data_IF_533065115959
#
_entry.id   IF_533065115959
#
_cell.length_a   1.000
_cell.length_b   1.000
_cell.length_c   1.000
_cell.angle_alpha   90.00
_cell.angle_beta   90.00
_cell.angle_gamma   90.00
#
_symmetry.space_group_name_H-M   'P 1'
#
loop_
_entity.id
_entity.type
_entity.pdbx_description
1 polymer ?
#
# COMPACT_ATOMS: atom_id res chain seq x y z
N UNK A 1 26.65 79.05 1.17
CA UNK A 1 25.52 78.40 0.64
C UNK A 1 24.20 78.70 1.42
N UNK A 2 23.24 78.39 0.12
CA UNK A 2 21.84 79.14 0.77
C UNK A 2 21.13 77.73 1.78
N UNK A 3 20.23 78.60 2.83
CA UNK A 3 19.27 78.02 3.78
C UNK A 3 18.98 76.71 3.78
N UNK A 4 18.77 76.41 2.27
CA UNK A 4 17.90 75.32 1.23
C UNK A 4 18.85 74.31 1.12
N UNK A 5 20.05 74.79 0.90
CA UNK A 5 21.28 73.42 0.91
C UNK A 5 21.65 73.19 2.01
N UNK A 6 22.03 73.88 3.28
CA UNK A 6 22.02 72.78 4.08
C UNK A 6 21.00 72.19 4.46
N UNK A 7 19.70 72.60 4.47
CA UNK A 7 18.75 71.53 4.94
C UNK A 7 18.77 70.64 3.88
N UNK A 8 19.14 70.51 2.52
CA UNK A 8 19.59 69.47 1.79
C UNK A 8 20.34 68.65 2.90
N UNK A 9 21.23 68.68 2.65
CA UNK A 9 22.41 68.30 3.31
C UNK A 9 22.07 67.31 4.66
N UNK A 10 21.56 67.97 5.74
CA UNK A 10 21.10 67.55 6.68
C UNK A 10 20.01 66.52 6.49
N UNK A 11 18.99 66.72 5.95
CA UNK A 11 18.15 65.68 5.64
C UNK A 11 18.92 64.23 5.23
N UNK A 12 19.48 64.66 3.73
CA UNK A 12 19.98 63.49 3.48
C UNK A 12 21.33 62.90 4.25
N UNK A 13 21.71 63.40 4.75
CA UNK A 13 22.84 62.66 6.40
C UNK A 13 21.58 62.31 7.34
N UNK A 14 20.77 63.06 7.20
CA UNK A 14 19.64 61.93 8.35
C UNK A 14 19.24 61.00 8.05
N UNK A 15 18.60 60.17 6.67
CA UNK A 15 17.90 59.89 5.83
C UNK A 15 19.24 58.62 5.77
N UNK A 16 20.38 59.11 5.62
CA UNK A 16 21.33 57.60 5.56
C UNK A 16 21.79 56.94 6.97
N UNK A 17 21.74 58.44 7.78
CA UNK A 17 22.06 56.98 8.94
C UNK A 17 20.70 56.27 10.19
N UNK A 18 19.82 56.82 9.25
CA UNK A 18 18.46 55.97 9.93
C UNK A 18 18.64 54.58 9.53
N UNK A 19 18.96 53.45 10.53
CA UNK A 19 19.31 52.44 10.65
C UNK A 19 17.66 51.55 10.59
N UNK A 20 16.91 51.96 10.67
CA UNK A 20 15.49 51.20 11.14
C UNK A 20 14.71 51.82 10.13
N UNK A 21 13.15 51.23 10.02
CA UNK A 21 12.26 51.63 9.19
C UNK A 21 11.65 52.57 10.21
N UNK A 22 11.47 52.84 11.26
CA UNK A 22 11.40 53.39 12.39
C UNK A 22 11.44 54.58 12.57
N UNK A 23 12.94 55.04 12.40
CA UNK A 23 14.59 56.10 12.34
C UNK A 23 13.86 56.80 11.16
N UNK A 24 13.86 55.95 9.92
CA UNK A 24 13.79 56.53 8.70
C UNK A 24 12.03 57.24 8.65
N UNK A 25 11.36 56.36 9.39
CA UNK A 25 9.61 57.44 9.05
C UNK A 25 10.11 58.81 9.80
N UNK A 26 10.94 58.35 11.39
CA UNK A 26 11.12 59.58 11.87
C UNK A 26 11.26 61.08 11.18
N UNK A 27 12.41 60.80 10.09
CA UNK A 27 12.73 61.76 9.52
C UNK A 27 11.95 62.02 8.52
N UNK A 28 11.12 61.11 7.95
CA UNK A 28 10.20 61.53 6.74
C UNK A 28 9.31 62.49 7.34
N UNK A 29 8.44 61.86 8.87
CA UNK A 29 7.74 63.01 10.01
C UNK A 29 8.20 64.10 9.89
N UNK A 30 9.89 64.35 10.10
CA UNK A 30 10.14 65.57 10.64
C UNK A 30 10.70 66.35 9.45
N UNK A 31 10.57 66.29 8.11
CA UNK A 31 10.93 66.63 6.98
C UNK A 31 9.37 66.69 6.05
N UNK A 32 9.17 66.00 6.06
CA UNK A 32 7.23 66.25 5.25
C UNK A 32 6.25 66.05 5.80
N UNK A 33 6.11 65.70 6.83
CA UNK A 33 5.22 65.80 7.90
C UNK A 33 4.52 67.58 7.38
N UNK A 34 3.23 67.40 8.51
CA UNK A 34 2.31 68.92 8.28
C UNK A 34 2.88 69.57 8.87
N UNK A 35 4.13 69.45 9.78
CA UNK A 35 4.89 70.64 10.45
C UNK A 35 6.88 70.30 9.83
N UNK A 36 6.66 69.78 9.07
CA UNK A 36 7.95 69.15 8.60
C UNK A 36 8.47 70.63 7.99
N UNK A 37 10.23 70.67 8.25
CA UNK A 37 11.03 71.34 7.81
C UNK A 37 10.82 71.63 6.81
N UNK A 38 10.57 70.92 4.91
CA UNK A 38 10.17 70.74 3.98
C UNK A 38 9.27 71.25 3.71
N UNK A 39 8.04 71.07 4.42
CA UNK A 39 6.06 71.20 4.38
C UNK A 39 6.49 73.35 5.36
N UNK A 40 6.98 73.47 6.13
CA UNK A 40 6.97 74.73 6.37
C UNK A 40 7.64 75.81 5.09
N UNK A 41 8.83 75.34 4.71
CA UNK A 41 8.99 76.16 3.43
C UNK A 41 8.14 76.23 2.38
N UNK A 42 7.47 75.11 2.05
CA UNK A 42 6.26 75.18 1.53
C UNK A 42 5.00 76.28 1.44
N UNK A 43 4.96 76.27 2.86
CA UNK A 43 3.98 77.49 3.41
C UNK A 43 4.24 78.96 2.85
N UNK A 44 5.72 78.76 2.99
CA UNK A 44 6.19 80.28 2.77
C UNK A 44 6.02 80.69 1.21
N UNK A 45 6.26 79.96 0.51
CA UNK A 45 5.98 80.01 -1.10
C UNK A 45 4.21 81.11 -1.16
N UNK A 46 3.06 80.89 -0.14
CA UNK A 46 1.80 81.34 -0.23
C UNK A 46 1.95 83.00 -0.09
N UNK A 47 2.83 83.66 0.55
CA UNK A 47 3.63 85.08 0.90
C UNK A 47 4.23 85.32 0.14
N UNK A 48 5.23 85.19 -1.23
CA UNK A 48 6.02 85.29 -2.10
C UNK A 48 5.18 86.25 -3.55
N UNK A 49 6.45 87.29 -3.92
CA UNK A 49 5.87 87.83 -5.22
C UNK A 49 5.84 87.19 -5.85
N UNK A 50 5.69 87.18 -7.50
CA UNK A 50 5.69 86.06 -8.49
C UNK A 50 7.07 85.73 -8.72
N UNK A 51 7.79 86.64 -9.34
CA UNK A 51 9.36 86.38 -9.33
C UNK A 51 10.16 85.77 -8.44
N UNK A 52 10.15 86.41 -7.00
CA UNK A 52 10.77 85.42 -6.10
C UNK A 52 9.92 84.28 -5.80
N UNK A 53 8.57 83.71 -5.86
CA UNK A 53 8.08 82.39 -6.34
C UNK A 53 8.56 81.26 -7.19
N UNK A 54 9.02 82.08 -8.35
CA UNK A 54 9.88 81.38 -10.11
C UNK A 54 10.97 80.94 -9.50
N UNK A 55 11.93 81.56 -8.33
CA UNK A 55 13.18 81.00 -8.12
C UNK A 55 13.27 80.38 -7.14
N UNK A 56 12.60 80.69 -6.16
CA UNK A 56 12.36 79.91 -4.54
C UNK A 56 11.69 78.61 -4.64
N UNK A 57 10.58 79.20 -5.23
CA UNK A 57 9.52 77.61 -5.41
C UNK A 57 10.01 76.83 -6.07
N UNK A 58 11.20 76.83 -7.18
CA UNK A 58 11.72 75.82 -8.08
C UNK A 58 12.65 75.03 -6.73
N UNK A 59 13.65 75.99 -6.54
CA UNK A 59 14.24 75.43 -5.57
C UNK A 59 14.29 74.56 -4.07
N UNK A 60 12.68 75.14 -3.60
CA UNK A 60 12.11 73.76 -2.87
C UNK A 60 11.42 72.68 -3.43
N UNK A 61 10.91 72.51 -4.70
CA UNK A 61 10.72 71.48 -5.18
C UNK A 61 11.60 70.58 -5.50
N UNK A 62 12.45 71.17 -5.92
CA UNK A 62 14.12 69.97 -6.14
C UNK A 62 14.58 69.84 -4.71
N UNK A 63 14.55 70.00 -3.42
CA UNK A 63 14.74 70.26 -2.25
C UNK A 63 13.76 68.43 -1.96
N UNK A 64 12.33 68.58 -2.22
CA UNK A 64 11.20 67.83 -1.51
C UNK A 64 11.53 66.84 -2.18
N UNK A 65 11.72 66.64 -3.94
CA UNK A 65 12.20 65.66 -4.84
C UNK A 65 13.05 64.81 -4.24
N UNK A 66 14.33 65.42 -3.77
CA UNK A 66 15.59 64.93 -3.54
C UNK A 66 15.43 64.21 -2.06
N UNK A 67 14.63 64.78 -1.15
CA UNK A 67 13.98 64.02 0.48
C UNK A 67 13.70 63.18 -0.21
N UNK A 68 11.90 63.21 -0.49
CA UNK A 68 11.57 62.13 -1.50
C UNK A 68 12.09 60.94 -1.95
N UNK A 69 12.98 61.37 -2.92
CA UNK A 69 13.84 60.02 -3.29
C UNK A 69 15.09 59.35 -2.77
N UNK A 70 15.25 59.87 -1.71
CA UNK A 70 16.18 59.70 -1.02
C UNK A 70 15.39 58.78 0.37
N UNK A 71 14.10 59.00 0.50
CA UNK A 71 13.93 58.27 1.61
C UNK A 71 13.39 56.92 0.89
N UNK A 72 12.61 57.20 -0.42
CA UNK A 72 12.14 56.07 -0.74
C UNK A 72 13.51 54.57 -1.03
N UNK A 73 14.88 55.35 -2.00
CA UNK A 73 16.04 54.35 -1.77
C UNK A 73 16.29 53.95 -0.28
N UNK A 74 16.32 54.76 0.23
CA UNK A 74 16.99 54.32 1.99
C UNK A 74 15.36 53.10 2.28
N UNK A 75 14.27 53.32 2.56
CA UNK A 75 13.28 52.44 3.19
C UNK A 75 13.22 51.20 1.84
N UNK A 76 14.24 51.21 0.87
CA UNK A 76 14.29 49.95 -0.20
C UNK A 76 15.33 49.33 0.31
N UNK A 77 16.62 50.13 0.28
CA UNK A 77 17.78 48.98 1.23
C UNK A 77 17.55 48.43 2.38
N UNK A 78 16.35 49.39 3.27
CA UNK A 78 16.34 48.91 4.68
C UNK A 78 15.65 47.91 4.78
N UNK A 79 15.05 47.31 3.68
CA UNK A 79 13.61 46.76 3.65
C UNK A 79 14.12 45.25 2.96
N UNK A 80 14.82 45.64 1.87
CA UNK A 80 15.94 44.30 1.82
C UNK A 80 16.87 43.40 2.71
N UNK A 81 17.46 44.52 3.47
CA UNK A 81 18.64 43.84 4.31
C UNK A 81 17.62 43.07 5.25
N UNK A 82 16.58 43.77 5.99
CA UNK A 82 15.86 42.80 6.52
C UNK A 82 14.98 41.61 6.20
N UNK A 83 15.06 42.16 4.98
CA UNK A 83 14.30 40.38 3.96
C UNK A 83 15.88 39.31 4.32
N UNK A 84 17.16 39.57 3.66
CA UNK A 84 18.10 38.93 4.18
C UNK A 84 18.75 38.19 5.26
N UNK A 85 18.17 39.30 6.51
CA UNK A 85 18.75 39.03 7.91
C UNK A 85 17.34 37.99 7.90
N UNK A 86 16.14 38.11 7.49
CA UNK A 86 15.06 36.93 7.74
C UNK A 86 15.29 35.35 6.91
N UNK A 87 16.02 35.93 5.90
CA UNK A 87 15.98 34.71 4.94
C UNK A 87 17.55 33.89 5.45
N UNK A 88 18.15 34.34 6.09
CA UNK A 88 19.63 33.38 6.67
C UNK A 88 19.07 33.11 8.03
N UNK A 89 18.00 34.01 9.18
CA UNK A 89 17.74 33.24 10.21
C UNK A 89 16.89 32.22 9.84
N UNK A 90 16.36 31.92 9.02
CA UNK A 90 15.09 31.03 8.43
C UNK A 90 16.08 30.03 7.44
N UNK A 91 16.96 29.95 7.44
CA UNK A 91 17.27 28.70 6.15
C UNK A 91 17.87 27.99 7.25
N UNK A 92 17.02 26.88 6.61
CA UNK A 92 17.68 25.50 7.23
C UNK A 92 18.15 24.68 6.66
N UNK A 93 18.72 23.64 7.24
CA UNK A 93 19.40 22.26 6.31
C UNK A 93 18.42 21.19 5.91
N UNK A 94 17.96 21.77 4.49
CA UNK A 94 17.58 20.78 3.82
C UNK A 94 17.76 19.54 3.31
N UNK A 95 18.86 19.26 3.72
CA UNK A 95 19.26 17.80 3.96
C UNK A 95 19.21 16.82 5.03
N UNK A 96 18.26 17.43 6.16
CA UNK A 96 18.43 16.63 7.28
C UNK A 96 16.88 15.55 6.94
N UNK A 97 16.99 14.34 7.72
CA UNK A 97 16.28 13.69 7.05
C UNK A 97 15.25 13.99 7.52
N UNK A 98 13.93 13.61 6.70
CA UNK A 98 12.44 14.04 7.51
C UNK A 98 12.25 12.73 8.18
N UNK A 99 11.32 13.20 9.07
CA UNK A 99 10.79 11.92 9.81
C UNK A 99 9.16 11.24 8.89
N UNK A 100 9.83 9.83 8.63
CA UNK A 100 8.98 9.04 7.82
C UNK A 100 7.67 9.11 8.17
N UNK A 101 6.56 9.12 7.70
CA UNK A 101 5.28 9.18 8.06
C UNK A 101 4.86 7.87 8.28
N UNK A 102 4.20 7.92 9.42
CA UNK A 102 3.35 5.97 9.71
C UNK A 102 3.15 5.27 8.49
N UNK A 103 2.37 5.88 7.25
CA UNK A 103 2.24 5.18 6.14
C UNK A 103 3.42 4.91 5.44
N UNK A 104 4.50 5.32 5.46
CA UNK A 104 5.91 4.67 5.30
C UNK A 104 6.56 3.75 6.03
N UNK A 105 6.70 3.77 7.39
CA UNK A 105 7.15 2.72 8.51
C UNK A 105 6.70 1.65 8.21
N UNK A 106 4.99 1.82 8.55
CA UNK A 106 3.89 0.64 8.22
C UNK A 106 3.89 -0.54 7.21
N UNK A 107 3.76 -1.88 8.13
CA UNK A 107 3.82 -2.86 6.87
C UNK A 107 2.62 -3.70 7.00
N UNK A 108 2.44 -4.29 5.90
CA UNK A 108 1.31 -5.35 6.06
C UNK A 108 2.17 -6.61 5.91
N UNK A 109 1.85 -7.80 6.35
CA UNK A 109 2.17 -9.02 6.28
C UNK A 109 2.17 -9.33 5.33
N UNK A 110 3.50 -10.46 4.73
CA UNK A 110 3.10 -11.07 3.20
C UNK A 110 2.40 -11.82 3.33
N UNK A 111 2.02 -12.48 3.65
CA UNK A 111 0.48 -13.60 3.92
C UNK A 111 -0.90 -12.55 3.46
N UNK A 112 -0.80 -11.20 4.04
CA UNK A 112 -2.60 -10.86 3.95
C UNK A 112 -2.08 -10.05 2.90
N UNK A 113 -0.50 -9.55 2.36
CA UNK A 113 -0.88 -9.15 0.70
C UNK A 113 -1.30 -10.10 -0.19
N UNK A 114 -0.93 -11.47 -0.25
CA UNK A 114 -0.94 -12.29 -1.07
C UNK A 114 -2.52 -12.84 -0.90
N UNK A 115 -3.08 -13.26 0.21
CA UNK A 115 -4.34 -13.15 -0.11
C UNK A 115 -5.20 -12.10 -0.87
N UNK A 116 -4.98 -10.69 -0.29
CA UNK A 116 -5.06 -9.42 -0.76
C UNK A 116 -5.20 -10.04 -2.83
N UNK A 117 -3.71 -10.26 -3.33
CA UNK A 117 -3.44 -10.28 -4.69
C UNK A 117 -4.32 -11.36 -4.83
N UNK A 118 -4.55 -12.57 -4.49
CA UNK A 118 -5.42 -13.96 -4.90
C UNK A 118 -6.52 -13.39 -4.97
N UNK A 119 -7.58 -12.16 -3.58
CA UNK A 119 -8.66 -12.31 -3.81
C UNK A 119 -8.99 -11.23 -5.53
N UNK A 120 -7.36 -10.16 -5.65
CA UNK A 120 -8.02 -9.52 -6.46
C UNK A 120 -7.78 -10.02 -8.03
N UNK A 121 -7.76 -11.27 -8.01
CA UNK A 121 -7.13 -11.97 -9.50
C UNK A 121 -8.36 -12.78 -9.34
N UNK A 122 -9.10 -13.39 -8.69
CA UNK A 122 -9.72 -14.37 -8.97
C UNK A 122 -11.77 -13.26 -8.82
N UNK A 123 -11.36 -12.30 -7.60
CA UNK A 123 -12.58 -11.63 -8.12
C UNK A 123 -12.82 -10.96 -9.84
N UNK A 124 -11.77 -10.47 -10.14
CA UNK A 124 -11.94 -10.40 -11.79
C UNK A 124 -12.36 -11.49 -12.04
N UNK A 125 -12.32 -12.68 -12.20
CA UNK A 125 -12.95 -13.72 -12.74
C UNK A 125 -14.15 -14.51 -12.42
N UNK A 126 -14.84 -13.44 -11.52
CA UNK A 126 -16.14 -13.46 -10.72
C UNK A 126 -16.20 -14.43 -9.54
N UNK A 127 -15.11 -14.89 -9.05
CA UNK A 127 -15.21 -15.40 -7.98
C UNK A 127 -15.48 -14.73 -6.77
N UNK A 128 -16.45 -15.45 -5.75
CA UNK A 128 -16.97 -14.73 -4.03
C UNK A 128 -15.47 -15.40 -3.16
N UNK A 129 -15.55 -14.47 -1.76
CA UNK A 129 -15.24 -15.03 -0.96
C UNK A 129 -15.64 -15.65 -0.35
N UNK A 130 -15.31 -16.98 0.51
CA UNK A 130 -16.24 -17.65 1.01
C UNK A 130 -15.36 -17.99 2.71
N UNK A 131 -15.81 -17.87 3.54
CA UNK A 131 -15.24 -17.84 5.31
C UNK A 131 -15.51 -18.87 5.63
N UNK A 132 -14.89 -19.71 6.60
CA UNK A 132 -15.89 -21.05 7.45
C UNK A 132 -14.78 -21.01 8.84
N UNK A 133 -15.15 -21.61 9.60
CA UNK A 133 -14.83 -21.69 11.12
C UNK A 133 -13.36 -22.42 10.80
N UNK A 134 -12.64 -22.66 12.00
CA UNK A 134 -11.33 -22.89 12.28
C UNK A 134 -11.49 -24.30 12.98
N UNK A 135 -12.35 -24.73 13.58
CA UNK A 135 -12.71 -25.80 14.59
C UNK A 135 -13.74 -26.42 13.47
N UNK A 136 -13.76 -27.84 13.32
CA UNK A 136 -14.79 -28.18 12.46
C UNK A 136 -15.12 -29.51 13.03
N UNK A 137 -16.23 -30.32 12.66
CA UNK A 137 -16.57 -31.46 13.07
C UNK A 137 -15.99 -32.27 12.09
N UNK A 138 -15.75 -34.02 12.36
CA UNK A 138 -15.28 -34.72 11.59
C UNK A 138 -15.93 -34.41 10.28
N UNK A 139 -17.32 -34.89 10.51
CA UNK A 139 -18.15 -34.70 9.53
C UNK A 139 -17.89 -33.81 8.00
N UNK A 140 -17.56 -32.59 8.31
CA UNK A 140 -17.24 -31.69 7.14
C UNK A 140 -15.98 -31.52 7.13
N UNK A 141 -14.86 -31.77 7.49
CA UNK A 141 -13.36 -31.90 7.76
C UNK A 141 -12.87 -33.02 6.84
N UNK A 142 -13.73 -34.52 7.12
CA UNK A 142 -13.29 -35.58 6.29
C UNK A 142 -14.46 -36.18 5.61
N UNK A 143 -15.38 -36.81 6.09
CA UNK A 143 -16.46 -37.54 5.79
C UNK A 143 -17.68 -37.21 4.90
N UNK A 144 -17.68 -35.71 4.62
CA UNK A 144 -18.44 -35.16 3.37
C UNK A 144 -17.58 -34.70 2.49
N UNK A 145 -16.07 -34.71 2.36
CA UNK A 145 -15.15 -34.96 1.83
C UNK A 145 -14.78 -36.08 1.06
N UNK A 146 -15.69 -37.18 0.84
CA UNK A 146 -15.26 -38.66 1.05
C UNK A 146 -14.41 -38.88 1.39
N UNK A 147 -13.40 -38.61 2.57
CA UNK A 147 -12.35 -39.94 3.01
C UNK A 147 -13.05 -40.89 3.95
N UNK A 148 -12.51 -41.54 3.68
CA UNK A 148 -12.72 -43.24 4.43
C UNK A 148 -12.69 -43.37 5.40
N UNK A 149 -13.28 -44.01 6.07
CA UNK A 149 -12.73 -44.34 7.84
C UNK A 149 -11.61 -45.21 7.91
N UNK A 150 -10.70 -44.89 8.28
CA UNK A 150 -9.31 -45.30 8.50
C UNK A 150 -8.60 -44.50 7.58
N UNK A 151 -8.38 -43.72 7.11
CA UNK A 151 -7.52 -42.72 5.93
C UNK A 151 -6.67 -42.06 7.04
N UNK A 152 -5.34 -42.30 6.80
CA UNK A 152 -4.27 -42.06 7.37
C UNK A 152 -4.37 -40.13 7.59
N UNK A 153 -4.80 -39.70 7.25
CA UNK A 153 -5.52 -38.28 7.34
C UNK A 153 -6.29 -38.05 8.42
N UNK A 154 -7.17 -38.53 8.72
CA UNK A 154 -7.64 -39.08 9.90
C UNK A 154 -6.81 -39.28 11.68
N UNK A 155 -6.22 -39.63 11.33
CA UNK A 155 -5.58 -40.15 12.58
C UNK A 155 -4.55 -38.95 13.26
N UNK A 156 -3.97 -39.60 14.64
CA UNK A 156 -4.09 -38.36 15.37
C UNK A 156 -2.10 -37.82 15.23
N UNK A 157 -1.89 -38.31 14.26
CA UNK A 157 -0.37 -38.22 14.14
C UNK A 157 -0.48 -37.26 13.06
N UNK A 158 -1.26 -36.41 12.26
CA UNK A 158 -1.30 -35.70 11.96
C UNK A 158 -2.70 -34.51 11.77
N UNK A 159 -3.66 -34.37 12.75
CA UNK A 159 -4.38 -33.85 12.74
C UNK A 159 -5.08 -33.70 13.97
N UNK A 160 -5.04 -32.24 14.79
CA UNK A 160 -5.33 -32.17 16.01
C UNK A 160 -6.65 -32.20 16.38
N UNK A 161 -6.95 -32.66 17.21
CA UNK A 161 -8.58 -33.44 17.71
C UNK A 161 -8.67 -32.83 19.03
N UNK A 162 -10.21 -32.32 19.50
CA UNK A 162 -10.43 -31.60 20.94
C UNK A 162 -10.66 -32.95 21.80
N UNK A 163 -10.77 -32.61 22.92
CA UNK A 163 -11.43 -33.90 23.82
C UNK A 163 -12.77 -34.00 23.49
N UNK A 164 -13.60 -35.16 23.73
CA UNK A 164 -14.89 -35.78 23.27
C UNK A 164 -15.55 -34.84 23.85
N UNK A 165 -16.40 -34.63 23.07
CA UNK A 165 -18.26 -33.86 24.16
C UNK A 165 -18.97 -34.93 25.07
N UNK A 166 -19.91 -34.72 25.55
CA UNK A 166 -20.57 -35.92 26.19
C UNK A 166 -21.54 -36.69 25.47
N UNK A 167 -21.48 -36.18 24.30
CA UNK A 167 -21.58 -37.12 22.78
C UNK A 167 -20.57 -38.69 22.82
N UNK A 168 -19.67 -37.87 23.37
CA UNK A 168 -18.20 -38.79 22.68
C UNK A 168 -17.43 -38.48 21.29
N UNK A 169 -18.56 -37.40 21.16
CA UNK A 169 -17.91 -36.70 19.61
C UNK A 169 -16.34 -35.72 19.22
N UNK A 170 -15.74 -35.89 18.91
CA UNK A 170 -13.99 -35.02 18.95
C UNK A 170 -14.16 -34.18 17.58
N UNK A 171 -14.38 -32.86 17.81
CA UNK A 171 -13.97 -31.43 17.11
C UNK A 171 -12.10 -31.62 16.71
N UNK A 172 -12.24 -30.86 15.23
CA UNK A 172 -10.98 -31.02 14.79
C UNK A 172 -10.30 -30.05 14.54
N UNK A 173 -8.96 -29.28 14.95
CA UNK A 173 -8.93 -27.73 13.76
C UNK A 173 -8.64 -28.91 12.39
N UNK A 174 -9.16 -27.60 11.48
CA UNK A 174 -9.25 -28.04 10.12
C UNK A 174 -8.35 -28.17 9.36
N UNK A 175 -8.23 -29.33 8.51
CA UNK A 175 -6.67 -29.31 8.03
C UNK A 175 -6.30 -29.26 6.53
N UNK A 176 -7.51 -28.07 6.49
CA UNK A 176 -7.48 -28.00 4.60
C UNK A 176 -8.89 -26.78 4.81
N UNK A 177 -8.88 -25.88 4.03
CA UNK A 177 -10.35 -25.44 4.31
C UNK A 177 -11.22 -25.67 3.12
N UNK A 178 -11.32 -27.08 2.85
CA UNK A 178 -12.50 -27.83 2.30
C UNK A 178 -13.80 -27.55 2.93
N UNK A 179 -13.90 -27.95 3.92
CA UNK A 179 -15.49 -27.72 4.61
C UNK A 179 -16.19 -26.73 4.49
N UNK A 180 -15.81 -25.64 3.84
CA UNK A 180 -16.18 -24.63 3.83
C UNK A 180 -16.88 -24.79 1.85
N UNK A 181 -16.39 -25.59 1.30
CA UNK A 181 -17.32 -26.33 0.20
C UNK A 181 -18.23 -26.69 0.03
N UNK A 182 -18.24 -27.83 1.22
CA UNK A 182 -19.52 -28.78 1.64
C UNK A 182 -20.82 -27.38 1.58
N UNK A 183 -20.20 -26.65 3.06
CA UNK A 183 -21.24 -26.21 3.27
C UNK A 183 -21.86 -24.66 2.19
N UNK A 184 -21.15 -24.64 1.75
CA UNK A 184 -21.26 -23.85 0.49
C UNK A 184 -22.46 -24.05 -0.30
N UNK A 185 -22.51 -25.37 -0.69
CA UNK A 185 -23.34 -26.11 -1.19
C UNK A 185 -23.99 -26.82 -0.90
N UNK A 186 -24.52 -26.83 0.62
CA UNK A 186 -25.97 -27.05 1.32
C UNK A 186 -26.40 -25.65 1.60
N UNK A 187 -25.60 -24.68 1.41
CA UNK A 187 -26.53 -23.27 1.61
C UNK A 187 -26.44 -22.01 0.29
N UNK A 188 -26.16 -22.63 -0.52
CA UNK A 188 -26.47 -21.95 -1.83
C UNK A 188 -26.78 -23.14 -3.23
N UNK A 189 -27.36 -22.31 -4.19
CA UNK A 189 -27.75 -23.17 -5.40
C UNK A 189 -26.78 -22.92 -6.64
N UNK A 190 -26.25 -23.93 -7.34
CA UNK A 190 -25.36 -23.20 -8.40
C UNK A 190 -25.87 -22.68 -9.23
N UNK A 191 -25.10 -21.38 -10.15
CA UNK A 191 -23.84 -22.09 -10.39
C UNK A 191 -22.80 -21.20 -9.37
N UNK A 192 -22.00 -22.10 -8.58
CA UNK A 192 -21.00 -21.65 -7.59
C UNK A 192 -19.81 -21.57 -7.94
N UNK A 193 -18.65 -20.20 -7.28
CA UNK A 193 -17.93 -19.97 -8.00
C UNK A 193 -17.04 -19.27 -6.36
N UNK A 194 -16.53 -19.51 -5.40
CA UNK A 194 -15.79 -19.35 -4.72
C UNK A 194 -14.36 -19.72 -4.63
N UNK A 195 -13.75 -18.75 -3.82
CA UNK A 195 -12.08 -18.86 -3.08
C UNK A 195 -12.43 -19.18 -1.75
N UNK A 196 -11.41 -19.57 -0.87
CA UNK A 196 -11.53 -20.22 0.08
C UNK A 196 -10.70 -19.96 0.83
N UNK A 197 -9.60 -18.28 1.45
CA UNK A 197 -8.42 -18.11 1.71
C UNK A 197 -8.81 -18.84 3.28
N UNK A 198 -7.90 -19.47 4.17
CA UNK A 198 -8.10 -19.61 5.56
C UNK A 198 -6.79 -20.26 6.16
N UNK A 199 -6.68 -20.13 7.59
CA UNK A 199 -5.71 -20.65 8.15
C UNK A 199 -6.03 -22.48 8.74
N UNK A 200 -4.89 -23.48 8.23
CA UNK A 200 -5.03 -24.73 8.10
C UNK A 200 -4.34 -25.08 9.69
N UNK A 201 -4.28 -26.74 10.01
CA UNK A 201 -3.89 -26.82 11.07
C UNK A 201 -3.25 -28.41 10.70
N UNK A 202 -2.19 -28.81 11.23
CA UNK A 202 -1.50 -30.28 10.99
C UNK A 202 -0.43 -30.32 12.02
N UNK A 203 -0.53 -31.31 12.46
CA UNK A 203 0.74 -31.94 13.69
C UNK A 203 1.87 -31.80 12.97
N UNK A 204 2.62 -31.21 12.13
CA UNK A 204 3.62 -31.33 11.64
C UNK A 204 4.75 -29.99 11.77
N UNK A 205 5.52 -29.89 12.02
CA UNK A 205 6.64 -29.04 12.76
C UNK A 205 7.78 -29.03 11.83
N UNK A 206 8.46 -28.45 10.98
CA UNK A 206 10.16 -28.58 10.30
C UNK A 206 10.33 -27.39 9.99
N UNK A 207 11.51 -27.25 8.77
CA UNK A 207 11.93 -25.96 8.64
C UNK A 207 11.11 -25.50 7.08
N UNK A 208 9.85 -26.56 7.09
CA UNK A 208 9.56 -26.21 5.19
C UNK A 208 8.07 -26.39 6.33
N UNK A 209 7.75 -27.25 6.98
CA UNK A 209 6.21 -27.08 7.47
C UNK A 209 5.90 -26.46 8.86
N UNK A 210 4.92 -25.35 9.08
CA UNK A 210 4.48 -25.17 10.33
C UNK A 210 3.16 -25.81 10.93
N UNK A 211 2.93 -25.87 12.34
CA UNK A 211 1.49 -26.21 12.19
C UNK A 211 -0.09 -25.98 12.41
N UNK A 212 0.48 -24.36 12.30
CA UNK A 212 -0.38 -23.22 11.14
C UNK A 212 -0.27 -22.82 10.47
N UNK A 213 -0.71 -23.06 9.32
CA UNK A 213 -0.54 -22.61 7.77
C UNK A 213 -1.76 -22.03 7.14
N UNK A 214 -1.37 -21.21 5.99
CA UNK A 214 -2.50 -20.93 5.43
C UNK A 214 -2.35 -21.20 3.97
N UNK A 215 -3.95 -21.54 3.68
CA UNK A 215 -4.61 -22.41 2.24
C UNK A 215 -5.07 -21.16 1.53
N UNK A 216 -5.22 -21.16 -0.17
CA UNK A 216 -6.50 -20.71 -0.58
C UNK A 216 -7.16 -22.25 -1.15
N UNK A 217 -8.38 -22.47 -1.59
CA UNK A 217 -8.81 -23.41 -2.00
C UNK A 217 -9.64 -22.57 -2.94
N UNK A 218 -10.84 -23.21 -4.13
CA UNK A 218 -11.46 -22.43 -5.00
C UNK A 218 -12.25 -23.80 -5.01
N UNK A 219 -13.51 -23.22 -5.13
CA UNK A 219 -14.36 -24.23 -6.06
C UNK A 219 -15.58 -24.00 -7.15
N UNK A 220 -15.81 -24.32 -7.92
CA UNK A 220 -16.74 -24.23 -8.91
C UNK A 220 -17.77 -25.22 -9.31
N UNK A 221 -18.83 -24.60 -9.03
CA UNK A 221 -19.46 -26.10 -9.45
C UNK A 221 -21.42 -25.43 -10.43
N UNK A 222 -21.06 -25.86 -12.11
CA UNK A 222 -21.97 -25.70 -12.80
C UNK A 222 -22.28 -27.08 -13.31
N UNK A 223 -23.49 -26.55 -13.96
CA UNK A 223 -23.85 -27.73 -15.34
C UNK A 223 -22.67 -28.18 -16.45
N UNK A 224 -21.56 -27.39 -16.66
CA UNK A 224 -20.79 -27.31 -17.56
C UNK A 224 -19.16 -27.38 -17.49
N UNK A 225 -19.72 -27.07 -16.00
CA UNK A 225 -17.96 -27.75 -15.80
C UNK A 225 -16.87 -28.23 -15.97
N UNK A 226 -15.93 -28.30 -16.54
CA UNK A 226 -14.56 -29.06 -16.78
C UNK A 226 -13.02 -29.03 -16.58
N UNK A 227 -12.67 -30.31 -16.79
CA UNK A 227 -11.10 -29.91 -16.65
C UNK A 227 -10.45 -29.38 -17.63
N UNK A 228 -10.79 -28.84 -18.85
CA UNK A 228 -10.58 -27.21 -19.49
C UNK A 228 -10.92 -26.24 -19.22
N UNK A 229 -12.12 -25.93 -17.70
CA UNK A 229 -12.17 -24.80 -17.50
C UNK A 229 -11.06 -24.58 -15.78
N UNK A 230 -10.91 -25.77 -15.30
CA UNK A 230 -10.17 -25.92 -14.39
C UNK A 230 -8.57 -25.22 -15.00
N UNK A 231 -8.16 -25.93 -15.79
CA UNK A 231 -6.83 -25.93 -16.71
C UNK A 231 -6.94 -24.22 -16.67
N UNK A 232 -7.66 -23.66 -17.60
CA UNK A 232 -7.75 -21.77 -17.94
C UNK A 232 -7.99 -21.15 -16.91
N UNK A 233 -8.38 -21.60 -15.43
CA UNK A 233 -8.27 -21.11 -14.39
C UNK A 233 -6.89 -20.85 -13.91
N UNK A 234 -6.17 -22.33 -13.39
CA UNK A 234 -5.28 -22.29 -13.26
C UNK A 234 -4.13 -21.57 -13.88
N UNK A 235 -4.09 -21.57 -15.14
CA UNK A 235 -3.17 -20.86 -16.15
C UNK A 235 -3.16 -19.55 -15.80
N UNK A 236 -4.36 -18.95 -15.88
CA UNK A 236 -4.73 -17.54 -15.62
C UNK A 236 -4.35 -17.10 -14.39
N UNK A 237 -4.58 -17.63 -12.95
CA UNK A 237 -4.44 -17.40 -12.19
C UNK A 237 -2.70 -17.78 -11.78
N UNK A 238 -1.92 -18.32 -11.97
CA UNK A 238 -0.48 -18.07 -12.23
C UNK A 238 0.08 -17.27 -13.12
N UNK A 239 -0.90 -17.42 -14.49
CA UNK A 239 0.54 -16.14 -15.31
C UNK A 239 0.43 -14.87 -14.35
N UNK A 240 -0.68 -14.54 -13.94
CA UNK A 240 -0.86 -13.03 -13.39
C UNK A 240 -0.39 -12.94 -12.26
N UNK A 241 -0.13 -14.20 -10.87
CA UNK A 241 -0.08 -13.86 -9.97
C UNK A 241 1.74 -14.16 -9.82
N UNK A 242 2.16 -14.85 -10.65
CA UNK A 242 3.52 -14.62 -11.14
C UNK A 242 4.26 -13.31 -11.86
N UNK A 243 3.44 -12.47 -11.95
CA UNK A 243 3.84 -11.61 -13.17
C UNK A 243 3.93 -11.68 -14.36
N UNK A 244 3.79 -12.92 -15.10
CA UNK A 244 4.52 -13.28 -16.31
C UNK A 244 3.75 -13.15 -17.59
N UNK A 245 4.17 -13.39 -18.76
CA UNK A 245 3.55 -13.44 -19.97
C UNK A 245 3.15 -14.45 -20.29
N UNK A 246 3.79 -15.68 -19.31
CA UNK A 246 2.87 -16.92 -20.02
C UNK A 246 3.47 -18.14 -18.96
N UNK A 247 2.71 -18.85 -18.53
CA UNK A 247 3.26 -20.19 -17.61
C UNK A 247 3.02 -21.58 -18.53
N UNK A 248 4.17 -22.74 -18.45
CA UNK A 248 4.23 -23.76 -18.73
C UNK A 248 3.89 -24.55 -17.33
N UNK A 249 2.82 -25.65 -17.90
CA UNK A 249 1.57 -25.74 -16.63
C UNK A 249 2.07 -27.64 -17.09
N UNK A 250 2.47 -28.72 -16.09
CA UNK A 250 2.40 -29.56 -16.09
C UNK A 250 1.01 -30.83 -15.05
N UNK A 251 0.06 -31.31 -15.78
CA UNK A 251 -0.79 -31.87 -14.80
C UNK A 251 -0.44 -33.00 -15.18
N UNK A 252 -0.39 -33.81 -13.72
CA UNK A 252 0.63 -34.83 -13.49
C UNK A 252 -0.59 -35.63 -12.30
N UNK A 253 -1.26 -37.09 -12.87
CA UNK A 253 -2.58 -37.64 -12.02
C UNK A 253 -1.93 -37.91 -10.56
N UNK A 254 -2.63 -37.61 -9.85
CA UNK A 254 -2.63 -38.04 -8.31
C UNK A 254 -4.10 -38.30 -8.19
N UNK A 255 -3.54 -38.30 -6.57
CA UNK A 255 -5.31 -39.13 -5.64
C UNK A 255 -5.57 -38.19 -4.63
N UNK A 256 -6.92 -37.54 -4.46
CA UNK A 256 -7.53 -36.86 -3.66
C UNK A 256 -8.76 -37.67 -3.44
N UNK A 257 -9.47 -38.22 -2.08
CA UNK A 257 -10.50 -38.34 -1.48
C UNK A 257 -11.82 -38.08 -2.48
N UNK A 258 -11.65 -36.49 -2.37
CA UNK A 258 -12.58 -35.77 -2.66
C UNK A 258 -12.56 -35.11 -4.43
N UNK A 259 -12.23 -35.58 -4.95
CA UNK A 259 -11.91 -35.16 -6.43
C UNK A 259 -12.08 -36.47 -7.46
N UNK A 260 -12.45 -36.61 -8.82
CA UNK A 260 -11.99 -37.57 -9.70
C UNK A 260 -12.43 -36.88 -10.67
N UNK A 261 -11.27 -37.25 -11.96
CA UNK A 261 -10.11 -37.22 -11.82
C UNK A 261 -9.23 -36.15 -11.07
N UNK A 262 -8.35 -36.41 -10.28
CA UNK A 262 -7.54 -35.82 -9.71
C UNK A 262 -5.87 -35.48 -10.04
N UNK A 263 -5.53 -34.47 -9.92
CA UNK A 263 -4.53 -33.71 -10.69
C UNK A 263 -3.19 -32.81 -9.61
N UNK A 264 -1.94 -33.04 -9.48
CA UNK A 264 -1.12 -32.18 -9.03
C UNK A 264 -0.46 -31.16 -10.01
N UNK A 265 -0.62 -29.81 -10.10
CA UNK A 265 0.08 -29.07 -10.78
C UNK A 265 1.63 -28.58 -10.90
N UNK A 266 2.50 -28.90 -11.68
CA UNK A 266 3.66 -28.08 -11.67
C UNK A 266 3.69 -27.31 -12.61
N UNK A 267 4.57 -25.87 -12.21
CA UNK A 267 4.96 -25.19 -13.24
C UNK A 267 6.05 -24.94 -13.68
N UNK A 268 7.10 -24.89 -15.07
CA UNK A 268 8.04 -24.69 -14.88
C UNK A 268 8.89 -23.58 -14.86
N UNK A 269 9.80 -23.41 -14.48
CA UNK A 269 10.88 -22.48 -13.73
C UNK A 269 12.21 -22.80 -13.23
N UNK A 270 13.04 -21.32 -13.71
CA UNK A 270 14.67 -21.58 -13.64
C UNK A 270 14.72 -21.74 -11.70
N UNK A 271 15.63 -22.45 -11.79
CA UNK A 271 16.26 -22.49 -10.00
C UNK A 271 17.50 -22.34 -9.42
N UNK A 272 18.23 -21.91 -11.03
CA UNK A 272 19.59 -21.67 -10.59
C UNK A 272 20.64 -21.05 -9.65
N UNK A 273 19.22 -19.89 -9.62
CA UNK A 273 19.38 -18.32 -8.93
C UNK A 273 18.87 -18.75 -6.93
N UNK A 274 18.66 -17.59 -6.53
CA UNK A 274 18.53 -17.47 -5.35
C UNK A 274 16.93 -17.40 -5.26
N UNK A 275 16.34 -16.83 -6.58
CA UNK A 275 14.95 -16.61 -6.83
C UNK A 275 14.33 -17.38 -7.74
N UNK A 276 13.33 -17.98 -7.96
CA UNK A 276 12.95 -18.74 -8.60
C UNK A 276 12.32 -18.05 -9.43
N UNK A 277 12.43 -18.23 -10.68
CA UNK A 277 11.16 -17.59 -12.06
C UNK A 277 10.58 -18.56 -12.66
N UNK A 278 9.57 -18.11 -12.60
CA UNK A 278 8.58 -18.64 -13.31
C UNK A 278 8.89 -18.73 -14.84
N UNK A 279 8.37 -19.97 -15.32
CA UNK A 279 8.10 -19.25 -17.43
C UNK A 279 9.17 -19.10 -17.96
N UNK A 280 10.56 -19.64 -17.28
CA UNK A 280 12.11 -19.48 -17.76
C UNK A 280 12.41 -21.35 -17.61
N UNK A 281 13.41 -21.74 -17.76
CA UNK A 281 14.06 -22.83 -17.12
C UNK A 281 13.38 -24.07 -18.18
N UNK A 282 14.01 -25.43 -17.17
CA UNK A 282 13.73 -26.72 -17.96
C UNK A 282 12.97 -27.19 -16.43
N UNK A 283 13.35 -26.96 -15.21
CA UNK A 283 12.67 -27.64 -13.81
C UNK A 283 11.46 -27.66 -13.60
N UNK A 284 11.09 -28.59 -13.16
CA UNK A 284 9.58 -28.00 -12.50
C UNK A 284 9.22 -27.91 -11.00
N UNK A 285 8.23 -27.18 -10.36
CA UNK A 285 7.89 -27.01 -9.39
C UNK A 285 6.29 -27.60 -9.19
N UNK A 286 6.31 -28.13 -8.64
CA UNK A 286 4.61 -27.89 -7.61
C UNK A 286 4.20 -27.34 -7.05
N UNK A 287 3.09 -26.78 -7.35
CA UNK A 287 2.37 -25.31 -7.06
C UNK A 287 0.97 -25.74 -6.41
N UNK A 288 0.21 -26.79 -6.53
CA UNK A 288 -1.56 -27.20 -6.10
C UNK A 288 -1.67 -28.42 -6.64
N UNK A 289 -2.68 -28.79 -5.87
CA UNK A 289 -3.34 -30.04 -5.89
C UNK A 289 -4.66 -29.39 -6.72
N UNK A 290 -5.37 -30.21 -7.49
CA UNK A 290 -6.64 -29.98 -7.88
C UNK A 290 -7.53 -31.28 -8.54
N UNK A 291 -8.91 -30.60 -9.19
CA UNK A 291 -9.27 -32.03 -9.54
C UNK A 291 -10.98 -31.99 -9.90
N UNK A 292 -11.14 -32.75 -10.61
CA UNK A 292 -13.32 -32.21 -10.32
C UNK A 292 -13.81 -33.29 -9.99
N UNK A 293 -14.68 -32.59 -8.68
CA UNK A 293 -15.32 -32.72 -7.61
C UNK A 293 -16.34 -33.92 -7.40
N UNK A 294 -15.55 -34.73 -6.49
CA UNK A 294 -16.29 -36.83 -6.67
C UNK A 294 -17.39 -36.63 -6.38
N UNK A 295 -18.28 -37.21 -7.57
CA UNK A 295 -19.60 -37.08 -7.21
C UNK A 295 -20.37 -37.52 -5.77
N UNK A 296 -19.84 -38.31 -5.02
CA UNK A 296 -20.19 -38.53 -3.14
C UNK A 296 -19.89 -36.90 -2.72
N UNK A 297 -19.34 -36.37 -3.12
CA UNK A 297 -19.05 -34.53 -2.24
C UNK A 297 -20.22 -33.84 -2.83
N UNK A 298 -20.65 -33.97 -4.02
CA UNK A 298 -21.58 -33.25 -4.82
C UNK A 298 -22.98 -33.55 -3.84
N UNK A 299 -22.93 -35.26 -3.86
CA UNK A 299 -24.39 -35.27 -2.75
C UNK A 299 -23.86 -35.27 -1.51
N UNK A 300 -23.22 -35.42 -0.78
CA UNK A 300 -22.81 -34.80 0.75
C UNK A 300 -23.19 -33.19 0.68
N UNK A 301 -23.29 -32.07 -0.41
CA UNK A 301 -23.62 -30.90 -0.59
C UNK A 301 -25.04 -30.60 -0.94
N UNK A 302 -25.58 -31.97 -1.05
CA UNK A 302 -26.75 -31.74 -1.49
C UNK A 302 -27.61 -31.39 -2.67
N UNK A 303 -26.76 -31.68 -3.96
CA UNK A 303 -26.34 -31.61 -5.39
C UNK A 303 -26.03 -33.08 -6.10
N UNK A 304 -27.42 -32.89 -7.05
CA UNK A 304 -26.97 -34.09 -7.95
C UNK A 304 -26.03 -34.23 -8.67
N UNK A 305 -24.89 -35.16 -8.82
CA UNK A 305 -24.36 -35.08 -9.66
C UNK A 305 -24.48 -35.76 -11.52
N UNK A 306 -25.68 -36.13 -11.46
CA UNK A 306 -26.45 -36.18 -12.60
C UNK A 306 -26.63 -35.15 -13.27
N UNK A 307 -26.19 -34.10 -12.92
CA UNK A 307 -27.22 -32.30 -12.96
C UNK A 307 -26.06 -31.55 -13.26
N UNK A 308 -25.38 -31.64 -12.26
CA UNK A 308 -23.88 -30.86 -11.57
C UNK A 308 -22.83 -31.23 -11.84
N UNK A 309 -22.03 -30.78 -12.24
CA UNK A 309 -20.32 -31.12 -12.46
C UNK A 309 -19.40 -29.48 -11.32
N UNK A 310 -18.55 -29.88 -11.18
CA UNK A 310 -17.59 -29.32 -10.57
C UNK A 310 -16.02 -29.42 -10.65
N UNK A 311 -15.23 -28.53 -10.52
CA UNK A 311 -13.70 -28.81 -10.32
C UNK A 311 -13.50 -27.74 -8.71
N UNK A 312 -12.27 -28.60 -7.75
CA UNK A 312 -11.68 -27.98 -6.83
C UNK A 312 -9.88 -27.85 -6.65
N UNK A 313 -9.47 -26.76 -6.65
CA UNK A 313 -8.11 -26.56 -6.27
C UNK A 313 -8.48 -26.13 -4.97
N UNK A 314 -6.31 -26.52 -4.36
CA UNK A 314 -6.15 -25.83 -3.24
C UNK A 314 -4.23 -26.19 -3.15
N UNK A 315 -3.68 -24.56 -2.62
CA UNK A 315 -2.58 -24.79 -2.70
C UNK A 315 -2.02 -23.76 -1.30
N UNK A 316 -0.68 -23.79 -0.88
CA UNK A 316 -0.69 -23.24 0.52
C UNK A 316 0.13 -21.85 -0.04
N UNK A 317 -0.35 -21.04 0.62
CA UNK A 317 -0.66 -19.41 0.63
C UNK A 317 0.97 -19.11 1.26
N UNK A 318 1.95 -19.75 2.07
CA UNK A 318 3.25 -19.45 2.69
C UNK A 318 4.13 -20.43 1.64
N UNK A 319 3.62 -21.26 1.26
CA UNK A 319 4.75 -21.65 0.23
C UNK A 319 4.85 -20.93 -1.59
N UNK A 320 3.80 -20.33 -1.87
CA UNK A 320 3.57 -19.40 -2.85
C UNK A 320 4.31 -18.37 -2.13
N UNK A 321 4.03 -17.58 -1.44
CA UNK A 321 4.76 -16.46 -0.96
C UNK A 321 5.99 -16.27 -1.05
N UNK A 322 6.74 -17.65 -0.52
CA UNK A 322 8.15 -18.15 -0.27
C UNK A 322 8.78 -17.97 -2.01
N UNK A 323 8.07 -18.47 -2.48
CA UNK A 323 8.48 -18.83 -4.24
C UNK A 323 8.64 -17.68 -4.88
N UNK A 324 7.38 -16.19 -4.68
CA UNK A 324 6.90 -15.26 -5.25
C UNK A 324 8.29 -14.31 -5.18
N UNK A 325 8.28 -14.34 -3.66
CA UNK A 325 9.29 -12.70 -2.89
C UNK A 325 10.76 -13.42 -2.44
N UNK A 326 10.87 -14.49 -3.11
CA UNK A 326 12.48 -15.12 -2.67
C UNK A 326 12.80 -15.24 -0.77
N UNK A 327 11.43 -15.54 0.05
CA UNK A 327 11.73 -15.88 1.54
C UNK A 327 12.79 -16.96 1.71
N UNK A 328 13.45 -17.39 2.49
CA UNK A 328 14.11 -19.04 3.02
C UNK A 328 13.61 -19.56 3.37
N UNK A 329 12.69 -19.06 4.48
CA UNK A 329 12.44 -19.87 5.74
C UNK A 329 11.03 -19.89 5.54
N UNK A 330 9.99 -20.65 5.78
CA UNK A 330 8.69 -20.34 6.41
C UNK A 330 8.55 -20.25 7.43
N UNK A 331 9.10 -20.56 9.18
CA UNK A 331 8.82 -20.18 10.24
C UNK A 331 9.24 -18.83 10.34
N UNK A 332 9.52 -18.05 9.58
CA UNK A 332 9.71 -16.25 9.74
C UNK A 332 8.75 -16.00 9.93
N UNK A 333 7.11 -16.37 8.83
CA UNK A 333 6.19 -15.78 8.93
C UNK A 333 5.84 -15.51 10.25
N UNK A 334 5.90 -16.53 11.14
CA UNK A 334 4.96 -16.77 12.51
C UNK A 334 6.14 -15.79 13.53
N UNK A 335 7.49 -15.45 13.59
CA UNK A 335 8.14 -15.40 14.27
C UNK A 335 8.18 -13.76 15.07
N UNK A 336 7.25 -13.40 14.34
CA UNK A 336 6.76 -11.63 14.75
C UNK A 336 8.00 -10.80 14.68
N UNK A 337 9.22 -10.81 13.94
CA UNK A 337 10.15 -10.19 13.66
C UNK A 337 9.75 -8.71 13.23
N UNK A 338 10.53 -8.01 14.15
CA UNK A 338 10.23 -6.16 13.02
C UNK A 338 11.06 -6.11 11.95
N UNK A 339 12.48 -6.79 12.22
CA UNK A 339 13.65 -6.71 10.96
C UNK A 339 13.23 -7.61 9.76
N UNK A 340 12.37 -8.80 9.91
CA UNK A 340 11.80 -9.45 8.74
C UNK A 340 10.71 -8.70 7.83
N UNK A 341 9.60 -8.31 9.00
CA UNK A 341 8.50 -6.98 8.47
C UNK A 341 9.33 -6.07 7.87
N UNK A 342 9.79 -5.16 8.23
CA UNK A 342 10.58 -4.00 7.85
C UNK A 342 11.20 -4.50 6.13
N UNK A 343 11.89 -5.64 6.11
CA UNK A 343 12.42 -6.33 4.55
C UNK A 343 11.35 -6.63 3.65
N UNK A 344 11.02 -7.67 4.38
CA UNK A 344 9.27 -8.49 3.48
C UNK A 344 8.00 -8.22 3.13
N UNK A 345 8.06 -7.10 4.46
CA UNK A 345 6.30 -6.57 4.68
C UNK A 345 6.04 -5.63 3.38
N UNK A 346 4.78 -5.10 2.95
CA UNK A 346 4.09 -4.59 1.82
C UNK A 346 4.00 -3.25 2.87
N UNK A 347 3.76 -1.96 2.17
CA UNK A 347 3.64 -0.47 2.90
C UNK A 347 1.86 -0.93 2.27
N UNK A 348 1.38 0.25 3.53
CA UNK A 348 -0.08 -0.31 3.27
C UNK A 348 -0.71 0.36 2.23
N UNK A 349 0.36 1.20 1.59
CA UNK A 349 -0.90 1.86 0.33
C UNK A 349 -0.44 1.13 -0.75
N UNK A 350 0.62 0.50 -0.63
CA UNK A 350 0.36 -0.60 -2.05
C UNK A 350 -0.18 -1.34 -2.04
N UNK A 351 -1.48 -1.16 -2.29
CA UNK A 351 -2.89 -2.13 -2.64
C UNK A 351 -2.42 -2.86 -3.82
N UNK A 352 -2.76 -4.65 -3.90
CA UNK A 352 -2.56 -5.01 -5.08
C UNK A 352 -3.63 -4.93 -6.11
N UNK A 353 -3.61 -4.85 -6.77
CA UNK A 353 -5.15 -4.45 -8.39
C UNK A 353 -4.22 -4.79 -9.37
N UNK A 354 -4.88 -5.11 -10.28
CA UNK A 354 -4.71 -5.83 -11.85
C UNK A 354 -4.08 -4.59 -12.60
N UNK A 355 -4.72 -3.43 -12.33
CA UNK A 355 -4.09 -2.02 -13.44
C UNK A 355 -3.15 -1.39 -12.76
N UNK A 356 -2.56 -1.90 -11.15
CA UNK A 356 -1.50 -0.94 -10.66
C UNK A 356 -0.26 -1.92 -10.51
N UNK A 357 -0.46 -3.38 -10.53
CA UNK A 357 0.46 -4.16 -10.57
C UNK A 357 0.15 -4.49 -9.08
N UNK A 358 0.47 -6.16 -9.04
CA UNK A 358 0.11 -6.61 -7.72
C UNK A 358 1.21 -6.89 -6.95
N UNK A 359 2.84 -6.60 -7.04
CA UNK A 359 3.55 -6.82 -6.58
C UNK A 359 4.06 -5.41 -5.87
N UNK A 360 3.49 -4.05 -6.60
CA UNK A 360 3.71 -3.12 -6.40
C UNK A 360 4.38 -2.36 -5.17
#
# INVERSE_FOLDING_TARGET
MSDIDQLNTSLLAEIAAADDETALEAVRVSALGKKGSVSELLKTLGAMTPEERQSKGAAINVLKNAVTEALTARKTTLRQAAIDARLKAETVDVSLPVRSSPAERGRIHPISQIVDEITAIFADMGFSIAEGPDIETDYYNFTALNFPEGHPAREMHDTFFFNPDENGERKVLRTHTSPVQVRTMEAQTPPIRIIIPGKTYRQDSDATHSPMFHQVEGLVVDKKANVANLRWVLEEFCKTFFEVDSVTMRFRPSFFPFTEPSFEVDIQCDRSGPIVKFGEGTDWMEILGCGMVHPNVLRYGGLDPDEYQGFAWGMGLDRIAMLKYGMPDLRDFFNADVRWMTHYGFRPLDMPTLFGGLSA
#
